data_IF_932801126571
#
_entry.id   IF_932801126571
#
_cell.length_a   1.000
_cell.length_b   1.000
_cell.length_c   1.000
_cell.angle_alpha   90.00
_cell.angle_beta   90.00
_cell.angle_gamma   90.00
#
_symmetry.space_group_name_H-M   'P 1'
#
loop_
_entity.id
_entity.type
_entity.pdbx_description
1 polymer ?
#
# COMPACT_ATOMS: atom_id res chain seq x y z
N UNK A 1 93.94 -66.63 1.94
CA UNK A 1 92.67 -66.58 1.10
C UNK A 1 92.37 -66.92 1.74
N UNK A 2 91.81 -67.64 2.90
CA UNK A 2 90.43 -68.32 3.68
C UNK A 2 90.20 -67.20 4.80
N UNK A 3 91.54 -66.25 5.46
CA UNK A 3 90.64 -65.17 6.15
C UNK A 3 90.19 -64.25 5.47
N UNK A 4 90.68 -63.43 4.46
CA UNK A 4 89.79 -62.81 3.86
C UNK A 4 88.37 -63.24 3.00
N UNK A 5 87.87 -64.88 2.67
CA UNK A 5 86.69 -64.71 2.33
C UNK A 5 85.56 -64.69 3.66
N UNK A 6 85.99 -65.26 4.76
CA UNK A 6 85.86 -64.85 6.23
C UNK A 6 85.35 -63.80 6.33
N UNK A 7 86.23 -63.04 6.07
CA UNK A 7 85.84 -60.91 6.15
C UNK A 7 85.08 -60.76 5.40
N UNK A 8 85.02 -61.23 3.89
CA UNK A 8 83.63 -60.64 3.00
C UNK A 8 82.52 -60.99 3.16
N UNK A 9 82.91 -62.22 3.86
CA UNK A 9 81.20 -63.01 4.44
C UNK A 9 80.84 -61.94 5.20
N UNK A 10 81.38 -61.98 6.71
CA UNK A 10 81.20 -60.95 7.78
C UNK A 10 80.62 -59.89 7.40
N UNK A 11 81.25 -58.65 6.61
CA UNK A 11 80.89 -57.34 5.48
C UNK A 11 80.21 -57.79 4.97
N UNK A 12 79.42 -58.65 4.20
CA UNK A 12 78.47 -58.63 3.44
C UNK A 12 76.68 -58.81 4.64
N UNK A 13 77.37 -58.98 6.12
CA UNK A 13 76.42 -59.98 6.92
C UNK A 13 76.00 -58.33 7.66
N UNK A 14 76.69 -57.79 7.65
CA UNK A 14 76.57 -56.44 8.23
C UNK A 14 75.78 -55.41 7.50
N UNK A 15 76.42 -55.41 6.23
CA UNK A 15 75.66 -54.77 4.95
C UNK A 15 74.34 -55.21 5.31
N UNK A 16 73.96 -56.31 4.92
CA UNK A 16 72.21 -56.39 5.05
C UNK A 16 72.14 -56.41 6.13
N UNK A 17 72.43 -56.53 7.23
CA UNK A 17 71.58 -56.06 8.39
C UNK A 17 71.58 -54.58 8.40
N UNK A 18 71.85 -53.94 8.05
CA UNK A 18 72.20 -52.08 7.94
C UNK A 18 70.79 -51.77 7.13
N UNK A 19 71.11 -52.74 5.49
CA UNK A 19 70.30 -52.24 4.59
C UNK A 19 68.60 -53.17 5.09
N UNK A 20 68.45 -53.65 6.06
CA UNK A 20 66.96 -54.39 7.09
C UNK A 20 67.03 -52.88 7.59
N UNK A 21 67.55 -52.03 8.71
CA UNK A 21 67.46 -51.20 9.57
C UNK A 21 67.05 -50.10 8.79
N UNK A 22 67.61 -49.78 8.06
CA UNK A 22 67.46 -48.32 7.18
C UNK A 22 66.33 -48.73 6.39
N UNK A 23 65.99 -49.98 5.66
CA UNK A 23 64.21 -49.89 5.40
C UNK A 23 63.30 -50.15 6.38
N UNK A 24 63.68 -50.48 7.90
CA UNK A 24 62.71 -50.51 8.60
C UNK A 24 62.58 -48.77 9.23
N UNK A 25 63.64 -48.02 9.44
CA UNK A 25 63.94 -46.38 9.87
C UNK A 25 62.53 -45.95 8.34
N UNK A 26 62.63 -46.64 7.20
CA UNK A 26 61.78 -45.52 6.16
C UNK A 26 60.72 -45.92 6.07
N UNK A 27 60.46 -47.49 6.65
CA UNK A 27 58.58 -47.54 6.90
C UNK A 27 58.49 -46.79 8.02
N UNK A 28 58.87 -46.58 9.51
CA UNK A 28 58.42 -46.08 10.48
C UNK A 28 58.26 -44.85 10.10
N UNK A 29 59.39 -44.12 9.25
CA UNK A 29 59.07 -42.29 8.74
C UNK A 29 57.71 -42.35 8.09
N UNK A 30 57.54 -43.20 6.83
CA UNK A 30 56.00 -43.38 6.25
C UNK A 30 54.80 -43.40 7.30
N UNK A 31 55.03 -44.34 8.34
CA UNK A 31 54.03 -44.43 9.69
C UNK A 31 53.56 -43.47 10.12
N UNK A 32 54.80 -42.59 10.47
CA UNK A 32 54.83 -41.65 11.52
C UNK A 32 53.97 -39.91 10.52
N UNK A 33 54.31 -40.05 9.24
CA UNK A 33 54.07 -39.14 8.17
C UNK A 33 52.70 -39.18 8.00
N UNK A 34 51.77 -40.81 7.81
CA UNK A 34 51.03 -40.86 7.65
C UNK A 34 49.80 -40.57 9.06
N UNK A 35 50.01 -40.96 10.10
CA UNK A 35 49.39 -40.50 11.16
C UNK A 35 49.48 -39.18 11.36
N UNK A 36 50.73 -38.20 11.18
CA UNK A 36 50.17 -36.73 11.39
C UNK A 36 49.61 -36.02 9.95
N UNK A 37 49.03 -36.89 9.26
CA UNK A 37 48.58 -36.28 7.79
C UNK A 37 46.76 -37.05 8.21
N UNK A 38 46.92 -37.88 8.98
CA UNK A 38 45.76 -37.90 9.84
C UNK A 38 45.19 -37.11 10.67
N UNK A 39 46.23 -37.19 11.43
CA UNK A 39 45.83 -36.07 12.67
C UNK A 39 45.07 -34.57 12.09
N UNK A 40 45.86 -33.95 11.06
CA UNK A 40 45.86 -32.44 10.47
C UNK A 40 44.06 -32.59 9.92
N UNK A 41 44.08 -34.01 9.47
CA UNK A 41 42.85 -34.08 8.62
C UNK A 41 41.65 -33.77 9.68
N UNK A 42 41.87 -34.71 10.56
CA UNK A 42 40.82 -34.97 11.85
C UNK A 42 40.84 -33.33 11.90
N UNK A 43 41.51 -32.75 12.63
CA UNK A 43 41.59 -31.41 13.01
C UNK A 43 41.24 -30.42 12.24
N UNK A 44 41.37 -30.59 10.85
CA UNK A 44 40.44 -29.60 9.90
C UNK A 44 38.72 -29.70 9.95
N UNK A 45 38.68 -31.46 9.50
CA UNK A 45 37.02 -31.90 9.75
C UNK A 45 36.36 -30.79 11.11
N UNK A 46 37.22 -31.37 12.00
CA UNK A 46 36.53 -30.69 13.51
C UNK A 46 36.31 -29.10 13.21
N UNK A 47 37.11 -28.73 12.90
CA UNK A 47 37.14 -27.09 13.09
C UNK A 47 36.02 -26.64 11.78
N UNK A 48 36.09 -27.88 10.65
CA UNK A 48 34.74 -27.59 9.74
C UNK A 48 33.34 -27.46 10.41
N UNK A 49 33.59 -28.76 11.23
CA UNK A 49 31.74 -28.97 11.74
C UNK A 49 31.71 -27.90 12.83
N UNK A 50 32.54 -27.09 13.36
CA UNK A 50 32.77 -26.20 14.52
C UNK A 50 32.18 -24.48 13.98
N UNK A 51 32.35 -24.60 12.71
CA UNK A 51 32.09 -23.42 11.78
C UNK A 51 30.59 -23.25 11.22
N UNK A 52 30.62 -24.86 10.63
CA UNK A 52 29.02 -24.86 10.49
C UNK A 52 28.02 -25.06 11.80
N UNK A 53 28.06 -25.51 12.74
CA UNK A 53 27.11 -25.25 13.75
C UNK A 53 27.35 -23.53 14.52
N UNK A 54 28.58 -23.03 13.99
CA UNK A 54 28.03 -21.32 14.74
C UNK A 54 27.48 -20.47 13.36
N UNK A 55 27.88 -21.38 12.26
CA UNK A 55 26.80 -20.45 11.16
C UNK A 55 25.39 -20.72 10.99
N UNK A 56 24.67 -21.86 11.48
CA UNK A 56 23.54 -22.71 11.73
C UNK A 56 23.04 -21.59 13.06
N UNK A 57 23.60 -21.55 14.31
CA UNK A 57 22.86 -20.99 15.38
C UNK A 57 22.98 -19.56 14.96
N UNK A 58 23.73 -18.51 14.34
CA UNK A 58 23.86 -17.22 14.14
C UNK A 58 22.53 -16.78 12.87
N UNK A 59 22.13 -17.91 11.89
CA UNK A 59 20.68 -17.97 10.94
C UNK A 59 19.44 -18.03 12.19
N UNK A 60 19.72 -19.01 12.78
CA UNK A 60 19.03 -18.92 14.30
C UNK A 60 18.30 -18.09 15.06
N UNK A 61 19.40 -17.30 15.56
CA UNK A 61 19.38 -16.29 16.00
C UNK A 61 18.44 -15.07 15.68
N UNK A 62 19.19 -15.08 14.13
CA UNK A 62 18.86 -13.51 12.95
C UNK A 62 17.23 -13.78 12.68
N UNK A 63 17.14 -15.30 12.79
CA UNK A 63 15.52 -15.73 12.44
C UNK A 63 14.11 -15.30 13.27
N UNK A 64 14.59 -15.35 14.96
CA UNK A 64 14.13 -15.29 16.32
C UNK A 64 13.81 -13.88 16.30
N UNK A 65 14.75 -12.75 16.14
CA UNK A 65 14.80 -11.64 16.29
C UNK A 65 14.19 -10.96 15.21
N UNK A 66 14.10 -11.49 13.93
CA UNK A 66 13.36 -10.86 12.93
C UNK A 66 11.53 -10.77 13.30
N UNK A 67 11.55 -12.30 14.06
CA UNK A 67 10.07 -12.86 14.76
C UNK A 67 9.68 -11.63 15.74
N UNK A 68 11.08 -11.97 16.72
CA UNK A 68 10.31 -10.85 17.86
C UNK A 68 10.07 -9.39 17.39
N UNK A 69 10.85 -9.18 16.78
CA UNK A 69 10.89 -7.35 16.06
C UNK A 69 9.21 -7.26 14.94
N UNK A 70 8.96 -8.12 14.36
CA UNK A 70 7.76 -8.10 13.64
C UNK A 70 6.70 -8.22 14.47
N UNK A 71 6.72 -8.99 15.79
CA UNK A 71 5.88 -9.00 16.63
C UNK A 71 5.52 -7.85 17.51
N UNK A 72 6.91 -6.89 17.94
CA UNK A 72 6.94 -5.66 17.99
C UNK A 72 5.50 -4.86 17.81
N UNK A 73 6.35 -4.42 16.75
CA UNK A 73 5.76 -3.24 15.25
C UNK A 73 4.31 -4.09 15.58
N UNK A 74 3.79 -5.02 15.27
CA UNK A 74 2.25 -5.37 15.37
C UNK A 74 1.67 -5.09 16.55
N UNK A 75 2.40 -5.29 17.80
CA UNK A 75 1.82 -4.66 19.15
C UNK A 75 1.53 -3.35 19.14
N UNK A 76 2.64 -2.24 18.84
CA UNK A 76 3.00 -1.12 18.34
C UNK A 76 2.09 -0.32 17.37
N UNK A 77 1.58 -0.89 16.56
CA UNK A 77 0.43 -0.51 16.15
C UNK A 77 -1.07 -0.85 16.38
N UNK A 78 -1.12 -2.20 17.38
CA UNK A 78 -2.50 -2.13 18.38
C UNK A 78 -2.58 -1.29 19.29
N UNK A 79 -1.59 -0.81 20.09
CA UNK A 79 -1.55 0.29 20.69
C UNK A 79 -1.99 1.54 20.08
N UNK A 80 -0.92 1.96 19.07
CA UNK A 80 -1.35 3.39 18.35
C UNK A 80 -3.03 3.32 17.95
N UNK A 81 -3.41 1.80 17.69
CA UNK A 81 -5.06 2.05 17.33
C UNK A 81 -5.72 2.43 18.14
N UNK A 82 -5.39 1.78 19.63
CA UNK A 82 -6.16 1.91 20.43
C UNK A 82 -6.67 3.41 21.38
N UNK A 83 -5.17 4.31 21.20
CA UNK A 83 -5.39 5.53 21.01
C UNK A 83 -5.97 6.25 20.71
N UNK A 84 -5.89 5.96 19.14
CA UNK A 84 -6.79 7.03 18.61
C UNK A 84 -7.60 6.32 18.05
N UNK A 85 -8.52 5.50 18.84
CA UNK A 85 -9.45 5.13 19.19
C UNK A 85 -10.48 6.16 20.45
N UNK A 86 -9.48 5.82 21.05
CA UNK A 86 -9.62 6.51 22.75
C UNK A 86 -10.02 8.22 22.29
N UNK A 87 -9.08 8.90 22.07
CA UNK A 87 -9.06 10.19 21.42
C UNK A 87 -10.44 10.55 20.24
N UNK A 88 -10.58 9.56 19.90
CA UNK A 88 -12.03 10.37 19.10
C UNK A 88 -13.44 9.45 19.33
N UNK A 89 -13.34 8.93 20.83
CA UNK A 89 -14.22 8.94 22.04
C UNK A 89 -14.44 9.88 23.05
N UNK A 90 -13.60 10.56 23.35
CA UNK A 90 -12.87 11.39 24.45
C UNK A 90 -13.42 13.08 23.48
N UNK A 91 -12.95 13.41 22.50
CA UNK A 91 -13.64 14.28 21.77
C UNK A 91 -15.01 13.83 21.49
N UNK A 92 -16.03 14.81 22.22
CA UNK A 92 -17.52 14.39 21.75
C UNK A 92 -17.73 15.58 20.64
N UNK A 93 -17.67 14.92 19.45
CA UNK A 93 -17.93 15.62 18.38
C UNK A 93 -19.25 16.92 18.59
N UNK A 94 -18.94 18.01 18.22
CA UNK A 94 -20.26 19.03 18.27
C UNK A 94 -21.70 18.30 17.72
N UNK A 95 -22.92 18.87 17.85
CA UNK A 95 -23.70 17.81 17.10
C UNK A 95 -23.89 17.93 15.89
N UNK A 96 -23.06 18.69 15.44
CA UNK A 96 -23.08 19.09 13.70
C UNK A 96 -22.24 18.44 13.27
N UNK A 97 -21.23 18.13 13.56
CA UNK A 97 -20.06 17.10 13.06
C UNK A 97 -19.84 15.82 13.21
N UNK A 98 -20.97 15.11 13.48
CA UNK A 98 -21.76 13.75 13.83
C UNK A 98 -22.59 13.94 12.65
N UNK A 99 -23.03 14.91 12.04
CA UNK A 99 -23.61 14.92 11.06
C UNK A 99 -23.37 15.24 9.32
N UNK A 100 -21.80 15.65 9.52
CA UNK A 100 -20.98 15.64 8.22
C UNK A 100 -20.70 14.06 7.99
N UNK A 101 -20.42 13.84 6.56
CA UNK A 101 -20.43 12.50 5.94
C UNK A 101 -18.42 12.83 5.24
N UNK A 102 -17.30 12.94 4.69
CA UNK A 102 -16.60 13.00 3.86
C UNK A 102 -16.34 12.06 2.77
N UNK A 103 -16.00 12.01 1.79
CA UNK A 103 -15.59 11.14 1.00
C UNK A 103 -14.47 11.71 -0.26
N UNK A 104 -13.54 10.39 -0.17
CA UNK A 104 -12.64 11.33 -0.91
C UNK A 104 -12.41 10.04 -2.50
N UNK A 105 -12.68 10.83 -3.16
CA UNK A 105 -12.48 10.35 -4.61
C UNK A 105 -11.12 9.66 -5.07
N UNK A 106 -10.77 8.75 -5.17
CA UNK A 106 -9.48 8.14 -5.75
C UNK A 106 -9.39 7.29 -7.04
N UNK A 107 -8.56 7.42 -7.65
CA UNK A 107 -8.49 7.25 -8.80
C UNK A 107 -7.33 7.45 -10.17
N UNK A 108 -6.94 7.11 -11.00
CA UNK A 108 -5.74 7.82 -12.00
C UNK A 108 -5.85 9.25 -12.68
N UNK A 109 -5.34 9.64 -13.38
CA UNK A 109 -5.51 10.45 -14.06
C UNK A 109 -6.35 10.12 -15.44
N UNK A 110 -7.34 11.31 -15.43
CA UNK A 110 -8.53 11.08 -16.89
C UNK A 110 -9.36 9.80 -16.19
N UNK A 111 -9.73 9.14 -15.09
CA UNK A 111 -10.79 8.02 -14.45
C UNK A 111 -12.05 9.06 -14.50
N UNK A 112 -12.25 10.29 -14.42
CA UNK A 112 -13.38 10.79 -14.64
C UNK A 112 -13.53 11.63 -13.10
N UNK A 113 -13.07 11.46 -11.92
CA UNK A 113 -13.16 11.60 -10.75
C UNK A 113 -13.71 12.72 -10.72
N UNK A 114 -13.07 14.12 -11.27
CA UNK A 114 -13.57 15.45 -10.93
C UNK A 114 -15.32 15.80 -11.71
N UNK A 115 -15.26 14.82 -13.10
CA UNK A 115 -16.23 14.82 -13.44
C UNK A 115 -17.77 13.66 -12.87
N UNK A 116 -17.16 13.02 -11.99
CA UNK A 116 -18.09 12.22 -11.01
C UNK A 116 -18.78 12.89 -10.10
N UNK A 117 -17.61 13.66 -9.30
CA UNK A 117 -18.22 14.86 -8.56
C UNK A 117 -19.02 15.90 -9.03
N UNK A 118 -18.50 16.16 -9.78
CA UNK A 118 -19.78 17.33 -9.92
C UNK A 118 -20.99 17.02 -10.39
N UNK A 119 -21.06 15.85 -11.32
CA UNK A 119 -22.61 15.48 -11.66
C UNK A 119 -22.96 15.08 -10.46
N UNK A 120 -22.18 14.59 -8.94
CA UNK A 120 -23.11 14.16 -7.40
C UNK A 120 -23.25 15.14 -6.83
N UNK A 121 -22.29 16.78 -7.24
CA UNK A 121 -22.53 17.47 -6.14
C UNK A 121 -24.02 18.34 -6.81
N UNK A 122 -24.25 18.53 -8.10
CA UNK A 122 -25.35 19.12 -9.17
C UNK A 122 -26.41 18.18 -8.54
N UNK A 123 -26.47 16.55 -8.29
CA UNK A 123 -27.56 15.95 -8.40
C UNK A 123 -28.05 15.77 -7.08
N UNK A 124 -26.64 15.68 -6.16
CA UNK A 124 -27.62 15.41 -4.73
C UNK A 124 -27.62 17.08 -3.64
N UNK A 125 -27.71 18.01 -4.22
CA UNK A 125 -28.07 19.42 -3.89
C UNK A 125 -29.63 19.47 -4.25
N UNK A 126 -30.69 18.94 -5.63
CA UNK A 126 -31.30 18.92 -6.05
C UNK A 126 -31.72 20.58 -6.73
N UNK A 127 -30.53 21.30 -6.76
CA UNK A 127 -30.06 22.42 -7.36
C UNK A 127 -29.98 22.19 -8.94
N UNK A 128 -31.39 22.03 -9.85
CA UNK A 128 -31.46 22.00 -11.61
C UNK A 128 -31.31 23.66 -10.98
N UNK A 129 -29.84 23.73 -11.80
CA UNK A 129 -29.13 25.19 -12.37
C UNK A 129 -29.35 24.56 -14.23
N UNK A 130 -30.61 25.61 -14.78
CA UNK A 130 -30.63 25.87 -15.67
C UNK A 130 -29.88 26.38 -16.66
N UNK A 131 -28.79 27.39 -15.88
CA UNK A 131 -28.07 27.97 -16.67
C UNK A 131 -26.56 27.17 -16.61
N UNK A 132 -26.46 26.95 -17.90
CA UNK A 132 -25.58 25.89 -18.25
C UNK A 132 -24.02 25.96 -17.32
N UNK A 133 -23.67 24.85 -17.25
CA UNK A 133 -22.56 24.45 -16.96
C UNK A 133 -21.31 25.19 -17.87
N UNK A 134 -20.61 25.84 -17.49
CA UNK A 134 -19.42 26.14 -18.29
C UNK A 134 -18.52 25.13 -18.42
N UNK A 135 -18.91 24.91 -19.74
CA UNK A 135 -17.16 23.93 -20.16
C UNK A 135 -15.98 24.30 -19.69
N UNK A 136 -15.67 24.40 -18.88
CA UNK A 136 -14.05 24.41 -18.84
C UNK A 136 -13.27 22.85 -19.05
N UNK A 137 -12.52 22.67 -19.77
CA UNK A 137 -11.80 21.83 -20.25
C UNK A 137 -11.50 21.20 -19.02
N UNK A 138 -11.43 19.82 -19.12
CA UNK A 138 -11.02 19.18 -17.88
C UNK A 138 -9.65 19.18 -18.10
N UNK A 139 -9.16 20.41 -17.04
CA UNK A 139 -7.92 20.33 -16.49
C UNK A 139 -7.55 19.16 -15.82
N UNK A 140 -6.03 19.19 -16.08
CA UNK A 140 -5.81 18.21 -14.59
C UNK A 140 -5.54 18.50 -13.27
N UNK A 141 -5.92 18.00 -12.64
CA UNK A 141 -6.24 18.04 -11.11
C UNK A 141 -4.90 17.74 -10.41
N UNK A 142 -4.19 19.23 -10.04
CA UNK A 142 -2.95 19.19 -9.32
C UNK A 142 -2.92 19.53 -8.28
N UNK A 143 -3.72 20.18 -7.76
CA UNK A 143 -4.41 19.76 -5.99
C UNK A 143 -5.68 18.99 -5.38
N UNK A 144 -5.65 19.17 -4.28
CA UNK A 144 -6.70 18.27 -3.61
C UNK A 144 -7.96 20.13 -3.48
N UNK A 145 -9.25 19.38 -4.00
CA UNK A 145 -10.30 20.01 -3.66
C UNK A 145 -11.71 19.82 -2.90
N UNK A 146 -12.10 20.61 -2.12
CA UNK A 146 -12.91 20.41 -1.33
C UNK A 146 -14.44 20.68 -1.92
N UNK A 147 -15.46 20.33 -2.00
CA UNK A 147 -17.12 20.64 -2.44
C UNK A 147 -17.45 20.23 -1.36
N UNK A 148 -19.06 20.96 -1.08
CA UNK A 148 -19.51 21.02 0.14
C UNK A 148 -21.28 21.02 -0.54
N UNK A 149 -21.93 19.97 -0.23
CA UNK A 149 -23.54 19.82 -0.63
C UNK A 149 -24.25 18.66 0.38
N UNK A 150 -25.44 19.70 1.00
CA UNK A 150 -26.56 19.02 1.76
C UNK A 150 -27.34 18.35 1.03
N UNK A 151 -27.38 17.06 1.29
CA UNK A 151 -28.20 15.58 0.83
C UNK A 151 -29.14 14.90 1.90
N UNK A 152 -30.10 14.61 1.85
CA UNK A 152 -30.82 14.05 2.74
C UNK A 152 -30.62 14.09 4.25
N UNK A 153 -30.58 15.39 4.36
CA UNK A 153 -30.48 16.33 6.04
C UNK A 153 -29.38 16.06 6.30
N UNK A 154 -28.24 15.55 5.66
CA UNK A 154 -26.52 15.52 5.88
C UNK A 154 -25.81 16.62 4.85
N UNK A 155 -24.84 16.98 5.82
CA UNK A 155 -23.83 17.55 5.11
C UNK A 155 -22.92 16.41 4.21
N UNK A 156 -22.64 16.63 3.08
CA UNK A 156 -22.00 15.83 2.57
C UNK A 156 -20.05 16.49 1.75
N UNK A 157 -19.48 16.32 2.06
CA UNK A 157 -18.04 16.90 2.06
C UNK A 157 -17.41 15.87 0.93
N UNK A 158 -17.62 16.33 -0.15
CA UNK A 158 -16.17 15.89 -1.75
C UNK A 158 -15.25 16.25 -1.52
N UNK A 159 -14.40 15.37 -1.79
CA UNK A 159 -12.89 15.60 -2.08
C UNK A 159 -12.07 14.86 -3.00
N UNK A 160 -11.90 15.57 -4.05
CA UNK A 160 -11.09 15.56 -5.28
C UNK A 160 -9.99 15.31 -5.15
N UNK A 161 -9.05 14.15 -5.45
CA UNK A 161 -7.93 14.37 -5.47
C UNK A 161 -6.99 14.21 -6.73
N UNK A 162 -5.88 14.82 -6.44
CA UNK A 162 -4.96 14.12 -7.88
C UNK A 162 -4.34 12.75 -7.55
N UNK A 163 -3.43 12.30 -8.60
CA UNK A 163 -2.64 11.37 -8.35
C UNK A 163 -1.83 11.40 -6.89
N UNK A 164 -1.70 10.63 -6.36
CA UNK A 164 -1.14 10.95 -4.87
C UNK A 164 0.33 10.40 -4.63
N UNK A 165 0.76 9.80 -6.09
CA UNK A 165 2.36 9.08 -6.24
C UNK A 165 2.39 10.06 -7.36
N UNK A 166 3.86 10.23 -7.37
CA UNK A 166 4.55 10.56 -9.06
C UNK A 166 4.66 9.17 -9.77
N UNK A 167 5.47 9.47 -11.28
CA UNK A 167 5.38 8.52 -12.32
C UNK A 167 6.19 7.48 -11.87
N UNK A 168 7.25 7.50 -10.81
CA UNK A 168 7.88 6.63 -9.81
C UNK A 168 7.39 5.47 -8.78
N UNK A 169 6.12 5.94 -8.65
CA UNK A 169 5.48 5.59 -7.56
C UNK A 169 5.59 5.95 -5.94
N UNK A 170 6.24 7.06 -6.17
CA UNK A 170 6.92 7.23 -4.95
C UNK A 170 5.71 8.73 -4.22
N UNK A 171 5.42 8.36 -3.26
CA UNK A 171 3.85 8.83 -2.54
C UNK A 171 4.49 10.51 -2.30
N UNK A 172 3.56 11.31 -2.86
CA UNK A 172 3.26 12.53 -2.61
C UNK A 172 2.85 13.54 -1.07
N UNK A 173 3.65 13.24 -0.41
CA UNK A 173 3.01 13.38 1.73
C UNK A 173 2.40 14.40 1.60
N UNK A 174 2.50 15.31 0.59
CA UNK A 174 1.98 16.98 0.91
C UNK A 174 0.47 16.73 0.39
N UNK A 175 0.07 15.96 -0.88
CA UNK A 175 -0.84 16.03 -1.39
C UNK A 175 -1.79 14.80 -0.53
N UNK A 176 -1.18 14.07 0.10
CA UNK A 176 -1.76 13.05 0.97
C UNK A 176 -2.19 14.10 2.07
N UNK A 177 -1.55 14.77 2.73
CA UNK A 177 -1.75 15.51 3.63
C UNK A 177 -3.25 16.18 3.78
N UNK A 178 -2.44 17.28 2.48
CA UNK A 178 -3.77 17.77 1.94
C UNK A 178 -5.21 17.12 1.77
N UNK A 179 -5.39 16.17 1.02
CA UNK A 179 -6.39 15.45 1.02
C UNK A 179 -7.31 15.02 2.23
N UNK A 180 -6.30 14.29 3.23
CA UNK A 180 -7.00 14.24 5.02
C UNK A 180 -7.10 15.46 5.29
N UNK A 181 -6.85 16.46 5.63
CA UNK A 181 -7.44 17.85 5.85
C UNK A 181 -8.31 18.24 5.32
N UNK A 182 -8.60 18.27 3.93
CA UNK A 182 -10.08 18.40 3.40
C UNK A 182 -11.14 17.57 3.93
N UNK A 183 -10.52 16.38 4.57
CA UNK A 183 -12.08 15.19 4.94
C UNK A 183 -11.82 15.37 6.33
N UNK A 184 -11.62 15.97 7.21
CA UNK A 184 -11.49 16.11 8.31
C UNK A 184 -13.39 16.38 8.55
N UNK A 185 -14.29 16.22 9.72
CA UNK A 185 -13.23 14.98 10.72
C UNK A 185 -12.67 13.33 10.05
N UNK A 186 -12.83 13.30 9.02
CA UNK A 186 -11.79 11.90 8.64
C UNK A 186 -12.50 11.25 7.65
N UNK A 187 -11.83 10.96 6.88
CA UNK A 187 -12.75 9.74 5.00
C UNK A 187 -13.03 8.91 5.99
N UNK A 188 -14.95 9.53 5.64
CA UNK A 188 -15.87 8.30 5.74
C UNK A 188 -15.71 7.39 4.70
N UNK A 189 -15.69 7.87 3.54
CA UNK A 189 -16.02 6.79 2.37
C UNK A 189 -14.77 7.03 1.46
N UNK A 190 -13.89 6.24 1.15
CA UNK A 190 -13.24 5.81 -0.32
C UNK A 190 -13.55 5.67 -1.53
N UNK A 191 -14.26 6.59 -2.77
CA UNK A 191 -14.65 6.40 -3.80
C UNK A 191 -13.51 5.93 -4.95
N UNK A 192 -13.46 5.19 -5.21
CA UNK A 192 -12.02 4.53 -6.52
C UNK A 192 -13.02 4.23 -8.04
N UNK A 193 -13.03 5.43 -8.15
CA UNK A 193 -13.25 5.74 -9.71
C UNK A 193 -12.45 4.74 -10.38
N UNK A 194 -13.02 4.18 -11.32
CA UNK A 194 -12.45 3.34 -12.48
C UNK A 194 -13.96 3.74 -13.50
N UNK A 195 -13.19 3.60 -14.90
CA UNK A 195 -13.64 3.37 -16.39
C UNK A 195 -14.17 2.26 -16.91
N UNK A 196 -15.65 2.42 -16.82
CA UNK A 196 -15.57 1.19 -17.33
C UNK A 196 -15.36 0.47 -18.90
N UNK A 197 -14.45 -0.46 -19.00
CA UNK A 197 -14.23 -0.99 -19.89
C UNK A 197 -12.91 -0.86 -20.18
N UNK A 198 -12.21 -0.20 -19.31
CA UNK A 198 -10.69 0.22 -18.91
C UNK A 198 -10.31 -0.29 -17.45
N UNK A 199 -9.53 -1.05 -17.70
CA UNK A 199 -8.93 -1.93 -16.73
C UNK A 199 -7.51 -2.24 -16.77
N UNK A 200 -6.29 -1.54 -15.94
CA UNK A 200 -4.95 -1.83 -17.10
C UNK A 200 -4.34 -2.24 -15.43
N UNK A 201 -3.08 -2.64 -16.02
CA UNK A 201 -2.43 -2.67 -14.37
C UNK A 201 -2.10 -1.78 -13.73
N UNK A 202 -1.93 -0.50 -14.51
CA UNK A 202 -1.73 0.84 -13.49
C UNK A 202 -2.98 0.80 -12.12
N UNK A 203 -4.19 0.33 -12.71
CA UNK A 203 -5.19 0.67 -11.66
C UNK A 203 -5.11 -0.90 -10.86
N UNK A 204 -4.21 -1.86 -11.19
CA UNK A 204 -3.84 -2.84 -9.95
C UNK A 204 -2.74 -2.12 -9.15
N UNK A 205 -1.78 -1.53 -9.47
CA UNK A 205 -0.96 -0.78 -8.66
C UNK A 205 -1.15 -0.07 -8.27
N UNK A 206 -2.25 0.93 -8.40
CA UNK A 206 -3.34 2.04 -7.82
C UNK A 206 -3.65 1.55 -6.18
N UNK A 207 -4.14 0.32 -6.53
CA UNK A 207 -5.00 -0.42 -5.21
C UNK A 207 -3.62 -0.61 -3.76
N UNK A 208 -3.16 -1.14 -4.44
CA UNK A 208 -1.77 -1.42 -3.64
C UNK A 208 -0.74 0.29 -3.06
N UNK A 209 -0.48 1.17 -3.84
CA UNK A 209 -0.65 2.30 -3.43
C UNK A 209 -1.43 2.40 -2.00
N UNK A 210 -2.63 2.79 -2.49
CA UNK A 210 -3.77 3.36 -1.19
C UNK A 210 -3.55 2.05 0.01
N UNK A 211 -3.62 1.24 -0.33
CA UNK A 211 -3.39 0.36 1.06
C UNK A 211 -1.90 0.81 1.47
N UNK A 212 -1.18 1.18 0.88
CA UNK A 212 0.49 1.44 1.64
C UNK A 212 -0.22 3.30 2.27
N UNK A 213 -0.57 3.97 1.79
CA UNK A 213 -1.20 5.21 2.06
C UNK A 213 -1.99 5.54 3.31
N UNK A 214 -3.08 4.71 3.06
CA UNK A 214 -4.48 4.40 3.83
C UNK A 214 -4.61 3.32 4.67
N UNK A 215 -3.72 2.63 4.93
CA UNK A 215 -3.72 1.60 5.81
C UNK A 215 -4.34 0.22 4.92
N UNK A 216 -4.24 -1.23 5.18
CA UNK A 216 -4.93 -2.13 4.57
C UNK A 216 -6.45 -2.03 5.15
N UNK A 217 -6.59 -1.61 6.06
CA UNK A 217 -8.66 -1.47 6.21
C UNK A 217 -9.11 -0.70 5.51
N UNK A 218 -8.66 0.65 4.54
CA UNK A 218 -9.19 1.22 3.95
C UNK A 218 -10.28 0.64 2.96
N UNK A 219 -10.23 -0.63 2.28
CA UNK A 219 -11.12 -1.14 1.38
C UNK A 219 -12.23 -1.66 2.54
N UNK A 220 -12.55 -1.38 3.74
CA UNK A 220 -13.41 -1.81 4.58
C UNK A 220 -14.16 -0.65 4.33
N UNK A 221 -13.76 0.60 3.96
CA UNK A 221 -14.85 2.02 3.77
C UNK A 221 -14.93 2.27 2.55
N UNK A 222 -13.78 1.26 1.34
CA UNK A 222 -14.24 2.22 0.07
C UNK A 222 -15.14 1.47 -0.73
N UNK A 223 -15.82 2.08 -2.19
CA UNK A 223 -16.75 1.91 -2.95
C UNK A 223 -15.99 1.91 -4.04
N UNK A 224 -16.32 1.31 -5.09
CA UNK A 224 -15.81 1.23 -6.61
C UNK A 224 -17.11 2.06 -7.50
N UNK A 225 -16.23 3.24 -7.67
CA UNK A 225 -17.17 3.88 -8.76
C UNK A 225 -16.56 3.24 -10.31
N UNK A 226 -17.51 3.15 -11.01
CA UNK A 226 -17.35 2.93 -12.77
C UNK A 226 -18.41 3.75 -13.21
N UNK A 227 -17.61 4.47 -14.26
CA UNK A 227 -17.65 5.71 -14.83
C UNK A 227 -17.71 5.12 -16.34
N UNK A 228 -19.13 6.36 -16.85
CA UNK A 228 -18.95 5.96 -18.59
C UNK A 228 -18.87 7.04 -19.24
N UNK A 229 -18.11 6.83 -19.61
CA UNK A 229 -17.68 8.12 -20.75
C UNK A 229 -17.93 8.50 -21.77
N UNK A 230 -18.56 7.05 -22.57
CA UNK A 230 -19.30 6.65 -24.37
C UNK A 230 -20.56 6.53 -24.22
N UNK A 231 -21.58 6.87 -24.99
CA UNK A 231 -22.66 5.96 -25.06
C UNK A 231 -23.24 5.17 -25.87
N UNK A 232 -22.01 5.27 -27.04
CA UNK A 232 -21.90 4.14 -28.27
C UNK A 232 -21.23 2.83 -27.92
N UNK A 233 -20.45 2.88 -27.39
CA UNK A 233 -19.16 2.07 -27.10
C UNK A 233 -19.89 0.61 -25.97
N UNK A 234 -20.45 1.03 -24.90
CA UNK A 234 -21.35 -0.77 -24.37
C UNK A 234 -23.03 -0.18 -24.91
N UNK A 235 -23.60 -1.04 -25.55
CA UNK A 235 -24.68 -1.80 -24.77
C UNK A 235 -24.90 -1.78 -23.78
N UNK A 236 -25.92 -1.19 -22.90
CA UNK A 236 -26.25 -1.68 -21.50
C UNK A 236 -26.32 -2.82 -20.81
N UNK A 237 -24.94 -3.06 -20.58
CA UNK A 237 -24.73 -4.23 -19.76
C UNK A 237 -25.06 -4.19 -18.39
N UNK A 238 -25.92 -4.46 -17.84
CA UNK A 238 -26.23 -4.31 -16.47
C UNK A 238 -24.30 -4.05 -15.89
N UNK A 239 -23.86 -3.40 -14.94
CA UNK A 239 -22.65 -3.15 -14.35
C UNK A 239 -22.18 -4.08 -13.45
N UNK A 240 -23.31 -5.29 -13.16
CA UNK A 240 -23.36 -6.88 -12.43
C UNK A 240 -22.30 -7.40 -13.39
N UNK A 241 -22.74 -8.10 -14.59
CA UNK A 241 -22.57 -8.60 -15.59
C UNK A 241 -20.56 -8.04 -16.61
N UNK A 242 -20.89 -6.69 -16.39
CA UNK A 242 -19.44 -6.42 -17.30
C UNK A 242 -18.56 -6.74 -15.71
N UNK A 243 -18.35 -6.72 -14.10
CA UNK A 243 -17.94 -7.28 -13.12
C UNK A 243 -17.67 -8.73 -13.23
N UNK A 244 -18.99 -9.54 -13.49
CA UNK A 244 -18.90 -10.47 -13.48
C UNK A 244 -17.88 -11.25 -14.39
N UNK A 245 -17.92 -10.69 -15.75
CA UNK A 245 -16.91 -11.00 -17.09
C UNK A 245 -15.62 -10.69 -16.87
N UNK A 246 -15.24 -9.39 -16.38
CA UNK A 246 -14.33 -9.18 -15.67
C UNK A 246 -12.93 -9.97 -15.52
N UNK A 247 -11.70 -9.25 -15.93
CA UNK A 247 -10.92 -10.12 -15.09
C UNK A 247 -10.30 -10.26 -14.16
N UNK A 248 -9.98 -11.34 -13.76
CA UNK A 248 -9.98 -11.79 -11.87
C UNK A 248 -8.81 -10.66 -11.17
N UNK A 249 -8.36 -9.98 -11.56
CA UNK A 249 -7.72 -8.66 -10.80
C UNK A 249 -8.48 -7.60 -10.43
N UNK A 250 -9.53 -7.26 -11.32
CA UNK A 250 -10.60 -6.59 -10.90
C UNK A 250 -11.59 -7.00 -10.25
N UNK A 251 -12.11 -8.27 -10.33
CA UNK A 251 -13.53 -9.01 -9.81
C UNK A 251 -12.93 -8.96 -7.61
N UNK A 252 -10.99 -9.58 -7.97
CA UNK A 252 -10.32 -9.29 -6.43
C UNK A 252 -10.36 -8.00 -6.12
N UNK A 253 -10.04 -6.88 -6.68
CA UNK A 253 -10.42 -5.96 -6.34
C UNK A 253 -12.41 -5.09 -5.42
N UNK A 254 -12.94 -5.37 -6.26
CA UNK A 254 -14.32 -5.36 -6.13
C UNK A 254 -14.57 -6.22 -4.91
N UNK A 255 -14.21 -7.27 -4.82
CA UNK A 255 -14.48 -8.47 -3.60
C UNK A 255 -13.69 -7.93 -2.19
N UNK A 256 -12.14 -6.96 -2.35
CA UNK A 256 -12.00 -5.93 -1.01
C UNK A 256 -12.63 -5.14 -0.31
N UNK A 257 -13.05 -4.75 -1.32
CA UNK A 257 -13.90 -3.63 -1.32
C UNK A 257 -14.99 -3.96 -1.17
N UNK A 258 -15.67 -5.11 -0.33
CA UNK A 258 -16.69 -5.64 -0.03
C UNK A 258 -17.90 -5.80 -0.77
N UNK A 259 -17.32 -6.10 -2.31
CA UNK A 259 -18.51 -6.65 -3.33
C UNK A 259 -19.66 -4.99 -3.52
N UNK A 260 -19.11 -3.81 -3.20
CA UNK A 260 -19.77 -2.57 -3.29
C UNK A 260 -19.21 -1.84 -4.36
N UNK A 261 -20.28 -1.81 -5.53
CA UNK A 261 -19.81 -0.55 -6.56
C UNK A 261 -21.18 -0.62 -7.15
N UNK A 262 -20.78 0.78 -7.47
CA UNK A 262 -21.88 1.49 -8.36
C UNK A 262 -21.38 1.86 -9.76
N UNK A 263 -22.62 2.34 -11.10
CA UNK A 263 -22.10 2.82 -12.27
C UNK A 263 -22.46 4.38 -12.36
N UNK A 264 -22.03 5.68 -12.60
CA UNK A 264 -22.25 6.63 -12.83
C UNK A 264 -22.40 6.88 -14.57
N UNK A 265 -23.46 7.98 -15.32
CA UNK A 265 -22.94 8.01 -16.54
C UNK A 265 -22.90 9.62 -16.02
N UNK A 266 -21.82 10.27 -17.03
CA UNK A 266 -21.30 11.49 -16.30
C UNK A 266 -21.66 12.23 -17.89
N UNK A 267 -21.73 11.34 -18.93
CA UNK A 267 -22.15 12.50 -20.48
C UNK A 267 -23.43 12.44 -20.54
N UNK A 268 -23.67 13.94 -20.73
CA UNK A 268 -24.84 14.46 -20.72
C UNK A 268 -25.40 15.07 -19.44
N UNK A 269 -24.81 15.78 -19.06
CA UNK A 269 -25.39 16.82 -17.58
C UNK A 269 -26.56 16.72 -17.63
N UNK A 270 -27.91 16.78 -18.10
CA UNK A 270 -29.07 16.68 -18.59
C UNK A 270 -30.16 15.27 -18.62
N UNK A 271 -29.47 14.32 -18.57
CA UNK A 271 -30.05 13.28 -18.25
C UNK A 271 -31.20 12.50 -17.02
N UNK A 272 -32.34 11.93 -17.66
CA UNK A 272 -32.75 11.73 -16.44
C UNK A 272 -32.37 10.56 -15.38
N UNK A 273 -31.26 9.89 -16.29
CA UNK A 273 -30.87 8.76 -16.05
C UNK A 273 -29.65 8.63 -14.87
N UNK A 274 -29.00 9.55 -14.57
CA UNK A 274 -27.97 9.94 -13.36
C UNK A 274 -28.52 10.13 -12.03
N UNK A 275 -29.71 11.04 -12.05
CA UNK A 275 -30.33 10.98 -10.63
C UNK A 275 -30.62 9.69 -10.44
N UNK A 276 -31.38 8.89 -10.11
CA UNK A 276 -31.36 7.51 -9.82
C UNK A 276 -29.98 6.50 -9.36
N UNK A 277 -28.81 6.54 -10.14
CA UNK A 277 -27.85 6.53 -10.01
C UNK A 277 -26.91 7.08 -8.93
N UNK A 278 -27.00 8.21 -8.53
CA UNK A 278 -26.23 9.19 -7.99
C UNK A 278 -27.18 8.98 -6.63
N UNK A 279 -28.29 8.54 -6.61
CA UNK A 279 -29.41 8.34 -5.70
C UNK A 279 -28.76 7.31 -4.56
N UNK A 280 -28.71 6.00 -5.72
CA UNK A 280 -28.28 4.86 -5.52
C UNK A 280 -26.71 5.14 -4.58
N UNK A 281 -25.81 5.75 -5.14
CA UNK A 281 -24.66 5.72 -4.66
C UNK A 281 -25.00 6.62 -3.25
N UNK A 282 -25.66 7.83 -3.21
CA UNK A 282 -25.32 8.51 -1.76
C UNK A 282 -26.31 7.30 -0.55
N UNK A 283 -26.85 6.63 -1.44
CA UNK A 283 -27.68 5.74 -0.07
C UNK A 283 -26.73 4.14 0.27
N UNK A 284 -25.71 3.81 -0.86
CA UNK A 284 -24.99 2.89 -0.48
C UNK A 284 -23.41 3.47 0.28
N UNK A 285 -23.24 4.86 -0.04
CA UNK A 285 -22.43 5.31 0.99
C UNK A 285 -22.77 5.49 2.82
N UNK A 286 -24.28 6.29 2.82
CA UNK A 286 -25.06 5.81 3.61
C UNK A 286 -24.86 4.39 4.54
N UNK A 287 -25.71 3.70 3.94
CA UNK A 287 -25.58 2.50 4.61
C UNK A 287 -24.13 1.73 5.23
N UNK A 288 -22.79 2.20 4.20
CA UNK A 288 -21.79 2.22 4.60
C UNK A 288 -21.13 3.05 5.77
N UNK A 289 -21.42 3.82 5.81
CA UNK A 289 -21.47 5.12 7.05
C UNK A 289 -21.65 4.27 8.25
N UNK A 290 -23.02 4.04 8.36
CA UNK A 290 -24.19 3.22 9.12
C UNK A 290 -23.32 1.78 9.69
N UNK A 291 -22.68 1.05 8.79
CA UNK A 291 -22.05 -0.24 9.10
C UNK A 291 -21.04 -0.19 9.94
N UNK A 292 -20.46 0.68 10.08
CA UNK A 292 -19.31 1.55 11.10
C UNK A 292 -19.72 2.22 12.11
N UNK A 293 -20.86 2.38 12.23
CA UNK A 293 -21.55 3.40 13.41
C UNK A 293 -21.37 4.69 13.32
N UNK A 294 -21.22 5.22 12.14
CA UNK A 294 -21.22 6.48 11.82
C UNK A 294 -19.48 7.13 11.93
N UNK A 295 -18.87 6.07 12.29
CA UNK A 295 -17.08 6.29 12.11
C UNK A 295 -16.30 6.53 10.81
N UNK A 296 -15.33 7.60 11.17
CA UNK A 296 -14.65 7.87 9.83
C UNK A 296 -13.38 6.42 9.80
N UNK A 297 -12.90 6.46 8.53
CA UNK A 297 -11.49 5.51 8.74
C UNK A 297 -10.86 5.95 9.53
N UNK A 298 -9.95 5.39 10.69
CA UNK A 298 -8.61 5.88 10.86
C UNK A 298 -7.52 5.59 10.03
N UNK A 299 -6.81 7.05 9.61
CA UNK A 299 -5.52 7.03 8.76
C UNK A 299 -4.54 7.68 9.72
N UNK A 300 -3.93 7.04 10.39
CA UNK A 300 -2.84 6.69 11.54
C UNK A 300 -1.40 7.49 10.72
N UNK A 301 -1.46 8.38 9.99
CA UNK A 301 -0.10 9.02 9.84
C UNK A 301 0.14 10.21 10.14
N UNK A 302 -0.89 11.17 10.36
CA UNK A 302 -1.02 12.44 11.07
C UNK A 302 -1.93 12.76 12.04
N UNK A 303 -1.77 13.75 12.66
CA UNK A 303 -2.74 14.07 14.29
C UNK A 303 -3.67 14.91 13.79
N UNK A 304 -5.03 14.73 14.67
CA UNK A 304 -6.29 15.26 13.99
C UNK A 304 -5.70 16.80 13.84
N UNK A 305 -5.09 17.20 14.85
CA UNK A 305 -4.47 18.56 15.37
C UNK A 305 -4.32 19.06 13.98
N UNK A 306 -2.92 18.10 13.42
CA UNK A 306 -1.87 18.61 12.57
C UNK A 306 -3.06 18.66 11.34
N UNK A 307 -3.98 17.72 10.83
CA UNK A 307 -4.52 18.38 9.79
C UNK A 307 -5.75 18.80 9.79
N UNK A 308 -6.46 19.53 10.98
CA UNK A 308 -6.83 21.22 11.12
C UNK A 308 -5.91 21.86 10.81
N UNK A 309 -4.83 21.91 11.38
CA UNK A 309 -4.43 23.36 11.45
C UNK A 309 -4.14 23.36 9.61
N UNK A 310 -3.48 22.61 9.17
CA UNK A 310 -3.05 22.01 7.38
C UNK A 310 -4.48 22.25 6.97
N UNK A 311 -5.81 22.10 7.54
CA UNK A 311 -7.07 22.50 6.51
C UNK A 311 -7.14 24.03 6.10
N UNK A 312 -7.03 24.83 7.87
CA UNK A 312 -6.99 25.98 8.22
C UNK A 312 -6.28 26.85 6.66
N UNK A 313 -4.60 26.17 6.69
CA UNK A 313 -3.61 27.33 5.62
C UNK A 313 -4.81 26.82 4.26
N UNK A 314 -4.98 25.63 3.78
CA UNK A 314 -5.92 25.76 3.05
C UNK A 314 -6.90 26.11 2.33
N UNK A 315 -7.33 26.74 3.33
CA UNK A 315 -9.06 27.76 2.92
C UNK A 315 -8.53 28.95 3.53
N UNK A 316 -7.28 29.87 3.99
CA UNK A 316 -7.12 30.74 4.13
C UNK A 316 -6.27 31.01 2.88
N UNK A 317 -5.41 30.09 1.74
CA UNK A 317 -4.65 30.44 0.75
C UNK A 317 -6.25 30.11 -0.43
N UNK A 318 -6.67 29.76 -0.52
CA UNK A 318 -8.38 30.17 -1.44
C UNK A 318 -8.43 31.42 -1.39
N UNK A 319 -9.14 32.33 -0.05
CA UNK A 319 -9.31 32.74 0.11
C UNK A 319 -8.75 34.37 -0.02
N UNK A 320 -7.38 34.28 0.17
CA UNK A 320 -6.68 34.98 -0.21
C UNK A 320 -6.31 35.46 -1.77
N UNK A 321 -6.70 34.13 -2.66
CA UNK A 321 -6.47 33.85 -4.36
C UNK A 321 -7.74 34.17 -4.62
N UNK A 322 -8.54 34.76 -4.03
CA UNK A 322 -10.39 34.96 -4.20
C UNK A 322 -10.26 36.84 -3.82
N UNK A 323 -8.99 37.30 -2.84
CA UNK A 323 -9.72 38.26 -3.00
C UNK A 323 -8.26 38.92 -3.78
N UNK A 324 -7.30 38.78 -3.95
CA UNK A 324 -6.39 39.36 -4.96
C UNK A 324 -7.34 39.35 -6.22
N UNK A 325 -8.07 38.14 -6.77
CA UNK A 325 -8.60 37.99 -8.14
C UNK A 325 -10.01 39.14 -8.06
N UNK A 326 -10.36 39.61 -7.06
CA UNK A 326 -11.57 40.38 -7.08
C UNK A 326 -10.70 42.08 -7.13
N UNK A 327 -9.43 42.25 -6.52
CA UNK A 327 -9.20 43.36 -6.64
C UNK A 327 -8.55 43.67 -8.01
N UNK A 328 -8.18 42.54 -8.93
CA UNK A 328 -7.35 42.85 -10.01
C UNK A 328 -8.82 42.67 -11.07
N UNK A 329 -10.40 42.47 -10.67
CA UNK A 329 -11.23 43.06 -11.24
C UNK A 329 -11.89 44.70 -11.41
N UNK A 330 -11.36 45.27 -10.44
CA UNK A 330 -11.97 46.54 -10.12
C UNK A 330 -11.20 47.82 -10.89
N UNK A 331 -10.00 47.61 -11.56
CA UNK A 331 -8.74 48.10 -11.73
C UNK A 331 -8.77 48.52 -13.30
#
# INVERSE_FOLDING_TARGET
MLSESMKRRTEDSAMNMLKMKVREAEEKEQAFMQLLQQQEQRRAKELEELNAKHDEERKKEGAEQKQYEAKRENLEEAVRSHRAMLQLQISTPDDDEKNKISVIFLGLSGSGKSSALNVILERAGSQYSINGSTHEPALLTVFCERKEVYAAGRKLILVDTPELWDEDGVENVELVKDCLALAVPGPHVFLLVLQVGRFTQGECEMFGHLQKIFGREFAKHAIVLFVQFDNNKCRPQKINNYVAGAHSALQDLVRKCGSRYYELNIIKSQNALSYPQVKDLLSGISKLVASHGGHPHIVKRFSLQELQERNKVIEERKEGALEVNYLLREN
#
